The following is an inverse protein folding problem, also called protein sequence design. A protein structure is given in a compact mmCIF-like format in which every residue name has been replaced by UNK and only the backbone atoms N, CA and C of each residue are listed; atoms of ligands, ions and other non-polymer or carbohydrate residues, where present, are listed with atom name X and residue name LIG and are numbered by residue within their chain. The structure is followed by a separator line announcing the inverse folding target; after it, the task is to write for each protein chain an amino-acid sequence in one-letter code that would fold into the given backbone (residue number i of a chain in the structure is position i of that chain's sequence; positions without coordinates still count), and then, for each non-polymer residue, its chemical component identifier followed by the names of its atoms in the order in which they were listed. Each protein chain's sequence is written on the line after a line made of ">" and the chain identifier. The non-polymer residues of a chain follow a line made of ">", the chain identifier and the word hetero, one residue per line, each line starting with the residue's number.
data_IF_764178489668
#
_entry.id   IF_764178489668
#
_cell.length_a   1.000
_cell.length_b   1.000
_cell.length_c   1.000
_cell.angle_alpha   90.00
_cell.angle_beta   90.00
_cell.angle_gamma   90.00
#
_symmetry.space_group_name_H-M   'P 1'
#
loop_
_entity.id
_entity.type
_entity.pdbx_description
1 polymer ?
#
# COMPACT_ATOMS: atom_id res chain seq x y z
N UNK A 1 15.41 10.18 -27.06
CA UNK A 1 15.03 11.84 -27.16
C UNK A 1 14.64 12.21 -26.19
N UNK A 2 14.63 12.52 -25.13
CA UNK A 2 13.41 13.41 -24.16
C UNK A 2 12.59 14.01 -24.57
N UNK A 3 11.34 13.58 -24.84
CA UNK A 3 10.09 13.74 -25.14
C UNK A 3 9.70 14.92 -23.56
N UNK A 4 9.66 16.00 -24.01
CA UNK A 4 8.78 16.79 -22.77
C UNK A 4 7.52 17.13 -23.53
N UNK A 5 6.63 16.21 -22.60
CA UNK A 5 5.19 16.56 -22.68
C UNK A 5 5.08 17.48 -21.87
N UNK A 6 5.15 18.72 -23.17
CA UNK A 6 4.53 19.83 -22.17
C UNK A 6 3.24 20.10 -21.40
N UNK A 7 3.08 20.21 -20.36
CA UNK A 7 1.91 19.82 -19.41
C UNK A 7 0.40 20.66 -20.12
N UNK A 8 -0.19 21.00 -21.13
CA UNK A 8 -1.15 21.46 -21.37
C UNK A 8 -1.76 20.75 -21.97
N UNK A 9 -1.44 19.55 -21.37
CA UNK A 9 -2.52 18.03 -21.37
C UNK A 9 -2.97 18.05 -20.17
N UNK A 10 -2.39 17.97 -18.76
CA UNK A 10 -2.40 17.70 -17.44
C UNK A 10 -2.52 18.92 -16.42
N UNK A 11 -3.33 19.61 -16.54
CA UNK A 11 -3.51 20.89 -15.21
C UNK A 11 -3.11 21.63 -15.00
N UNK A 12 -1.71 22.35 -15.42
CA UNK A 12 -0.99 23.23 -14.94
C UNK A 12 -2.20 24.36 -15.08
N UNK A 13 -2.03 24.94 -14.05
CA UNK A 13 -2.73 26.16 -13.98
C UNK A 13 -2.09 27.40 -14.65
N UNK A 14 -2.04 28.22 -15.24
CA UNK A 14 -1.37 29.10 -16.25
C UNK A 14 -1.86 30.35 -14.84
N UNK A 15 -0.59 30.82 -14.20
CA UNK A 15 -0.97 32.21 -13.81
C UNK A 15 0.21 33.05 -14.09
N UNK A 16 -0.33 34.02 -14.98
CA UNK A 16 0.41 34.87 -15.15
C UNK A 16 0.16 35.81 -14.47
N UNK A 17 1.61 36.58 -13.43
CA UNK A 17 1.77 37.22 -12.41
C UNK A 17 2.20 38.02 -13.38
N UNK A 18 1.65 39.04 -13.62
CA UNK A 18 2.36 40.26 -15.03
C UNK A 18 2.67 41.62 -13.69
N UNK A 19 4.23 41.11 -13.45
CA UNK A 19 5.19 42.06 -12.62
C UNK A 19 5.34 42.93 -13.91
N UNK A 20 4.83 44.04 -14.12
CA UNK A 20 5.20 45.47 -14.74
C UNK A 20 6.88 45.07 -15.00
N UNK A 21 7.58 45.02 -15.21
CA UNK A 21 8.91 45.26 -15.71
C UNK A 21 8.89 44.51 -17.26
N UNK A 22 9.76 45.18 -17.67
CA UNK A 22 10.65 44.73 -19.52
C UNK A 22 10.96 44.09 -20.10
N UNK A 23 10.60 42.16 -19.05
CA UNK A 23 11.53 41.04 -19.31
C UNK A 23 10.55 40.45 -19.22
N UNK A 24 9.89 39.78 -20.67
CA UNK A 24 8.84 38.57 -20.17
C UNK A 24 9.72 37.35 -19.68
N UNK A 25 9.92 36.98 -18.24
CA UNK A 25 9.85 35.84 -17.72
C UNK A 25 8.35 35.50 -17.30
N UNK A 26 8.14 34.58 -18.16
CA UNK A 26 6.79 34.14 -18.23
C UNK A 26 7.37 32.47 -17.04
N UNK A 27 7.09 32.75 -15.69
CA UNK A 27 6.50 31.47 -14.65
C UNK A 27 5.92 30.62 -14.76
N UNK A 28 6.21 29.17 -15.06
CA UNK A 28 5.87 28.01 -15.41
C UNK A 28 5.08 27.44 -13.77
N UNK A 29 4.30 27.45 -13.33
CA UNK A 29 3.64 27.26 -12.05
C UNK A 29 3.09 25.96 -12.55
N UNK A 30 3.92 25.10 -12.64
CA UNK A 30 3.89 23.24 -12.53
C UNK A 30 3.54 22.23 -11.33
N UNK A 31 2.91 22.37 -11.08
CA UNK A 31 2.52 21.84 -9.72
C UNK A 31 2.17 19.49 -9.94
N UNK A 32 2.40 19.80 -11.58
CA UNK A 32 2.62 18.30 -11.98
C UNK A 32 3.94 18.12 -13.21
N UNK A 33 5.05 18.01 -13.03
CA UNK A 33 5.54 17.09 -14.39
C UNK A 33 5.47 15.45 -14.47
N UNK A 34 5.06 15.08 -15.91
CA UNK A 34 5.29 13.85 -16.18
C UNK A 34 6.69 13.34 -17.12
N UNK A 35 7.34 13.00 -16.70
CA UNK A 35 8.55 12.39 -17.34
C UNK A 35 8.56 11.20 -18.23
N UNK A 36 8.77 10.72 -19.67
CA UNK A 36 8.89 9.94 -20.03
C UNK A 36 10.70 9.82 -20.44
N UNK A 37 10.84 8.72 -19.96
CA UNK A 37 12.48 8.47 -19.76
C UNK A 37 12.86 7.22 -20.80
N UNK A 38 13.16 7.36 -21.70
CA UNK A 38 13.99 5.86 -22.80
C UNK A 38 14.99 5.36 -22.00
N UNK A 39 15.26 5.25 -21.25
CA UNK A 39 16.99 4.88 -20.91
C UNK A 39 18.09 4.81 -21.67
N UNK A 40 18.12 6.01 -22.59
CA UNK A 40 19.28 5.50 -23.49
C UNK A 40 20.34 7.39 -23.38
N UNK A 41 19.44 8.03 -22.70
CA UNK A 41 19.90 9.57 -22.50
C UNK A 41 19.54 9.50 -21.26
N UNK A 42 20.97 9.51 -20.07
CA UNK A 42 20.85 9.51 -18.71
C UNK A 42 20.03 10.55 -18.20
N UNK A 43 19.36 10.36 -16.78
CA UNK A 43 17.96 11.26 -16.05
C UNK A 43 18.76 12.57 -16.07
N UNK A 44 18.04 13.34 -17.40
CA UNK A 44 18.76 14.91 -17.38
C UNK A 44 18.44 16.02 -16.85
N UNK A 45 18.80 16.11 -15.17
CA UNK A 45 18.26 17.03 -14.43
C UNK A 45 18.28 18.56 -14.57
N UNK A 46 19.05 19.07 -15.65
CA UNK A 46 19.69 20.07 -16.33
C UNK A 46 18.65 20.93 -17.43
N UNK A 47 17.62 19.98 -17.55
CA UNK A 47 16.58 20.56 -18.80
C UNK A 47 15.84 21.22 -17.61
N UNK A 48 15.46 20.91 -16.37
CA UNK A 48 14.83 21.46 -15.74
C UNK A 48 15.08 22.47 -14.64
N UNK A 49 16.43 23.02 -14.80
CA UNK A 49 16.90 24.35 -13.25
C UNK A 49 16.31 25.32 -12.93
N UNK A 50 14.96 25.75 -13.94
CA UNK A 50 14.08 26.80 -13.07
C UNK A 50 12.81 25.77 -12.30
N UNK A 51 12.75 25.18 -12.22
CA UNK A 51 11.27 24.48 -11.51
C UNK A 51 11.26 23.75 -10.34
N UNK A 52 11.56 24.91 -9.43
CA UNK A 52 11.74 24.53 -8.11
C UNK A 52 10.27 24.30 -7.51
N UNK A 53 8.97 24.59 -7.90
CA UNK A 53 7.46 24.42 -7.78
C UNK A 53 6.85 22.70 -7.94
N UNK A 54 7.84 22.25 -8.41
CA UNK A 54 7.39 20.68 -8.74
C UNK A 54 6.59 20.31 -7.39
N UNK A 55 5.28 20.08 -7.30
CA UNK A 55 4.85 18.92 -6.41
C UNK A 55 4.54 17.92 -6.56
N UNK A 56 4.39 17.33 -7.66
CA UNK A 56 4.02 15.81 -8.32
C UNK A 56 5.08 16.03 -9.40
N UNK A 57 5.81 14.60 -9.24
CA UNK A 57 6.62 14.00 -9.99
C UNK A 57 6.04 12.28 -10.44
N UNK A 58 6.08 12.45 -11.97
CA UNK A 58 5.83 11.15 -12.45
C UNK A 58 6.57 10.55 -13.41
N UNK A 59 7.31 9.08 -13.46
CA UNK A 59 7.79 8.69 -14.26
C UNK A 59 7.66 7.40 -14.65
N UNK A 60 7.08 7.28 -16.00
CA UNK A 60 6.20 6.23 -16.24
C UNK A 60 7.15 5.79 -17.76
N UNK A 61 6.86 4.50 -17.78
CA UNK A 61 7.47 4.18 -19.35
C UNK A 61 8.66 3.90 -19.37
N UNK A 62 9.08 3.59 -18.77
CA UNK A 62 11.29 3.95 -18.69
C UNK A 62 12.11 2.94 -18.43
N UNK A 63 12.80 2.66 -19.01
CA UNK A 63 14.03 1.37 -18.38
C UNK A 63 14.94 1.77 -17.58
N UNK A 64 14.62 2.55 -16.18
CA UNK A 64 14.95 2.98 -14.93
C UNK A 64 15.29 2.10 -14.03
N UNK A 65 16.45 1.21 -14.23
CA UNK A 65 16.64 0.00 -13.09
C UNK A 65 16.91 0.64 -11.83
N UNK A 66 16.96 2.10 -11.37
CA UNK A 66 17.27 2.05 -10.03
C UNK A 66 17.02 4.06 -10.26
N UNK A 67 16.40 4.28 -9.06
CA UNK A 67 15.88 5.62 -8.89
C UNK A 67 17.41 6.74 -8.91
N UNK A 68 17.52 7.78 -9.62
CA UNK A 68 18.27 8.90 -8.83
C UNK A 68 18.35 9.55 -8.13
N UNK A 69 18.97 9.20 -7.14
CA UNK A 69 19.56 9.99 -5.92
C UNK A 69 19.06 10.87 -5.63
N UNK A 70 19.25 11.88 -6.78
CA UNK A 70 19.66 13.56 -6.43
C UNK A 70 18.22 13.84 -7.01
N UNK A 71 17.00 13.67 -6.93
CA UNK A 71 15.75 13.92 -8.08
C UNK A 71 15.11 14.46 -6.58
N UNK A 72 15.14 13.74 -5.20
CA UNK A 72 14.51 14.82 -4.76
C UNK A 72 15.16 15.50 -4.11
N UNK A 73 15.96 16.15 -4.20
CA UNK A 73 16.91 17.22 -3.26
C UNK A 73 16.82 17.67 -4.38
N UNK A 74 16.61 18.13 -5.39
CA UNK A 74 16.34 19.12 -6.74
C UNK A 74 15.13 19.55 -6.57
N UNK A 75 13.82 18.34 -6.32
CA UNK A 75 12.94 18.98 -6.11
C UNK A 75 12.27 19.03 -4.90
N UNK A 76 12.82 19.89 -3.92
CA UNK A 76 12.57 19.99 -2.49
C UNK A 76 10.94 19.95 -2.00
N UNK A 77 10.32 20.60 -2.65
CA UNK A 77 8.84 20.94 -2.36
C UNK A 77 7.81 19.47 -2.67
N UNK A 78 8.13 18.98 -3.45
CA UNK A 78 7.52 17.62 -4.01
C UNK A 78 6.96 16.87 -2.63
N UNK A 79 5.88 16.13 -3.30
CA UNK A 79 4.82 15.78 -2.12
C UNK A 79 4.66 14.39 -2.85
N UNK A 80 4.27 14.56 -4.10
CA UNK A 80 4.00 12.75 -4.73
C UNK A 80 4.74 12.51 -5.98
N UNK A 81 5.47 11.67 -5.58
CA UNK A 81 6.53 10.45 -6.64
C UNK A 81 5.62 9.79 -7.34
N UNK A 82 5.57 9.27 -8.11
CA UNK A 82 5.03 7.99 -9.10
C UNK A 82 6.05 7.39 -10.10
N UNK A 83 6.07 6.13 -9.93
CA UNK A 83 7.79 5.53 -10.55
C UNK A 83 7.16 4.34 -11.56
N UNK A 84 5.79 3.99 -12.03
CA UNK A 84 5.31 3.08 -12.48
C UNK A 84 5.88 2.61 -13.77
N UNK A 85 6.11 1.25 -13.54
CA UNK A 85 6.60 0.39 -14.89
C UNK A 85 7.84 1.04 -15.49
N UNK A 86 8.66 1.38 -14.58
CA UNK A 86 10.26 1.74 -15.09
C UNK A 86 11.28 0.42 -14.69
N UNK A 87 10.89 -0.76 -14.28
CA UNK A 87 11.83 -1.90 -14.38
C UNK A 87 12.14 -1.45 -12.77
N UNK A 88 11.97 -0.88 -11.79
CA UNK A 88 12.91 -0.80 -10.44
C UNK A 88 12.81 -2.35 -9.94
N UNK A 89 13.95 -2.58 -9.92
CA UNK A 89 14.96 -4.34 -9.31
C UNK A 89 14.64 -4.07 -7.79
N UNK A 90 15.70 -3.02 -7.35
CA UNK A 90 15.96 -2.57 -5.84
C UNK A 90 15.99 -1.11 -5.68
N UNK A 91 15.55 -1.32 -4.23
CA UNK A 91 15.64 0.16 -3.58
C UNK A 91 16.82 0.33 -2.39
N UNK A 92 17.69 1.47 -2.22
CA UNK A 92 18.20 1.53 -1.29
C UNK A 92 17.85 2.74 -0.05
N UNK A 93 18.33 2.47 0.88
CA UNK A 93 18.16 4.00 1.95
C UNK A 93 18.66 5.01 0.75
N UNK A 94 19.60 5.35 0.37
CA UNK A 94 19.97 6.05 -0.72
C UNK A 94 18.63 6.32 -1.65
N UNK A 95 17.75 5.45 -2.09
CA UNK A 95 16.96 6.20 -2.99
C UNK A 95 15.97 7.15 -3.06
N UNK A 96 15.35 7.39 -1.62
CA UNK A 96 14.68 8.43 -0.89
C UNK A 96 15.62 9.81 -0.17
N UNK A 97 17.01 9.80 -0.57
CA UNK A 97 17.70 10.72 -0.17
C UNK A 97 17.31 12.70 -0.54
N UNK A 98 16.89 12.71 0.66
CA UNK A 98 16.19 14.12 0.30
C UNK A 98 14.67 14.56 0.14
N UNK A 99 14.27 13.14 0.45
CA UNK A 99 12.67 13.14 0.10
C UNK A 99 11.54 13.30 1.46
N UNK A 100 12.08 14.24 2.37
CA UNK A 100 11.53 14.81 3.50
C UNK A 100 9.94 15.32 3.45
N UNK A 101 9.95 15.84 2.44
CA UNK A 101 8.22 16.47 2.23
C UNK A 101 7.38 15.15 1.41
N UNK A 102 7.56 14.45 0.61
CA UNK A 102 6.58 13.04 0.25
C UNK A 102 6.02 13.21 1.41
N UNK A 103 4.87 12.85 0.84
CA UNK A 103 3.08 12.81 1.32
C UNK A 103 3.17 11.16 0.47
N UNK A 104 3.17 10.74 -0.33
CA UNK A 104 2.96 9.87 -1.45
C UNK A 104 3.61 9.56 -2.33
N UNK A 105 3.95 8.17 -2.47
CA UNK A 105 4.55 7.70 -3.19
C UNK A 105 3.96 6.35 -4.27
N UNK A 106 4.02 5.99 -5.17
CA UNK A 106 3.51 4.75 -5.91
C UNK A 106 4.82 4.11 -6.34
N UNK A 107 4.92 2.93 -6.26
CA UNK A 107 6.04 2.29 -7.52
C UNK A 107 5.41 1.17 -7.72
N UNK A 108 4.24 1.44 -8.26
CA UNK A 108 3.55 -0.11 -8.91
C UNK A 108 4.02 -0.76 -10.13
N UNK A 109 4.21 -1.91 -10.08
CA UNK A 109 4.16 -2.56 -11.73
C UNK A 109 5.50 -2.29 -11.78
N UNK A 110 6.37 -2.45 -10.63
CA UNK A 110 8.55 -2.83 -10.79
C UNK A 110 8.72 -3.86 -10.18
N UNK A 111 9.80 -4.10 -10.69
CA UNK A 111 10.46 -5.48 -10.82
C UNK A 111 11.10 -5.75 -8.93
N UNK A 112 10.66 -4.86 -7.69
CA UNK A 112 11.13 -5.07 -6.93
C UNK A 112 10.70 -6.99 -6.20
N UNK A 113 12.09 -7.19 -5.28
CA UNK A 113 12.14 -8.73 -5.05
C UNK A 113 11.94 -8.31 -3.45
N UNK A 114 12.77 -7.86 -2.94
CA UNK A 114 12.66 -7.25 -1.30
C UNK A 114 12.27 -5.73 -1.13
N UNK A 115 11.69 -5.78 0.38
CA UNK A 115 12.14 -4.63 0.92
C UNK A 115 13.12 -4.41 2.22
N UNK A 116 14.42 -3.76 2.16
CA UNK A 116 15.52 -3.51 2.77
C UNK A 116 15.59 -3.08 3.91
N UNK A 117 15.88 -3.45 5.26
CA UNK A 117 15.84 -2.29 6.27
C UNK A 117 16.44 -0.46 5.59
N UNK A 118 15.63 0.38 6.01
CA UNK A 118 15.78 1.70 6.29
C UNK A 118 15.89 2.84 4.48
N UNK A 119 15.53 1.29 3.68
CA UNK A 119 14.93 2.03 2.60
C UNK A 119 14.13 3.50 2.68
N UNK A 120 13.43 3.82 3.15
CA UNK A 120 12.61 4.52 3.09
C UNK A 120 12.56 5.51 4.72
N UNK A 121 13.64 5.41 5.10
CA UNK A 121 14.32 6.26 6.46
C UNK A 121 14.10 7.70 6.12
N UNK A 122 13.81 8.38 5.27
CA UNK A 122 13.62 9.86 5.06
C UNK A 122 12.52 10.14 4.78
N UNK A 123 11.66 9.13 4.54
CA UNK A 123 10.05 9.65 3.94
C UNK A 123 9.57 9.81 5.45
N UNK A 124 9.44 10.46 6.12
CA UNK A 124 8.98 10.61 7.48
C UNK A 124 7.41 11.55 7.60
N UNK A 125 7.43 12.53 6.72
CA UNK A 125 5.70 12.58 6.00
C UNK A 125 4.61 11.77 4.90
N UNK A 126 5.20 10.45 4.95
CA UNK A 126 5.11 9.89 3.84
C UNK A 126 3.51 9.37 4.57
N UNK A 127 2.22 9.24 3.56
CA UNK A 127 0.73 8.77 4.21
C UNK A 127 0.59 7.73 3.50
N UNK A 128 0.85 7.82 1.97
CA UNK A 128 0.51 6.77 1.29
C UNK A 128 2.29 5.79 0.46
N UNK A 129 1.84 4.58 0.62
CA UNK A 129 2.71 4.08 -0.11
C UNK A 129 2.26 3.03 -1.10
N UNK A 130 2.66 2.65 -2.23
CA UNK A 130 2.15 1.65 -3.08
C UNK A 130 3.30 1.15 -3.20
N UNK A 131 3.30 -0.17 -3.14
CA UNK A 131 3.97 -1.24 -4.01
C UNK A 131 3.53 -2.78 -4.44
N UNK A 132 2.79 -2.02 -4.90
CA UNK A 132 1.24 -3.15 -5.42
C UNK A 132 1.90 -3.40 -7.04
N UNK A 133 1.77 -4.93 -7.10
CA UNK A 133 2.66 -5.40 -8.65
C UNK A 133 3.83 -5.68 -8.72
N UNK A 134 4.70 -5.99 -7.67
CA UNK A 134 5.64 -6.44 -7.84
C UNK A 134 6.26 -7.71 -7.83
N UNK A 135 7.79 -7.95 -7.17
CA UNK A 135 7.77 -9.46 -7.04
C UNK A 135 8.32 -9.13 -5.98
N UNK A 136 7.79 -8.66 -4.47
CA UNK A 136 8.21 -8.57 -3.16
C UNK A 136 8.23 -10.07 -3.00
N UNK A 137 9.03 -10.74 -2.16
CA UNK A 137 8.91 -11.76 -1.23
C UNK A 137 9.38 -11.71 0.19
N UNK A 138 10.04 -10.48 0.89
CA UNK A 138 10.97 -10.39 1.73
C UNK A 138 10.47 -9.23 2.22
N UNK A 139 10.29 -8.55 3.37
CA UNK A 139 10.49 -7.40 4.33
C UNK A 139 11.09 -7.38 5.21
N UNK A 140 11.97 -6.92 5.40
CA UNK A 140 13.48 -6.38 6.53
C UNK A 140 12.34 -5.69 7.85
N UNK A 141 12.86 -6.24 8.75
CA UNK A 141 12.00 -5.46 10.61
C UNK A 141 12.12 -4.00 10.48
N UNK A 142 13.14 -3.70 9.38
CA UNK A 142 13.21 -2.15 10.17
C UNK A 142 12.79 -1.18 8.63
N UNK A 143 12.39 -2.07 6.95
CA UNK A 143 11.75 -1.63 6.35
C UNK A 143 11.43 -0.25 6.79
N UNK A 144 10.45 -0.39 7.30
CA UNK A 144 8.91 1.25 7.38
C UNK A 144 9.46 1.99 9.09
N UNK A 145 10.97 1.87 9.24
CA UNK A 145 11.12 2.36 10.70
C UNK A 145 10.41 3.91 10.68
N UNK A 146 10.55 4.65 10.12
CA UNK A 146 10.51 6.04 9.91
C UNK A 146 9.15 6.90 9.80
N UNK A 147 8.07 5.40 9.00
CA UNK A 147 6.77 5.53 8.51
C UNK A 147 6.02 5.70 8.88
N UNK A 148 6.07 6.78 10.38
CA UNK A 148 5.06 6.81 11.28
C UNK A 148 3.57 6.97 11.10
N UNK A 149 3.35 8.06 9.47
CA UNK A 149 2.46 8.96 9.53
C UNK A 149 1.83 8.61 8.46
N UNK A 150 2.37 6.60 7.51
CA UNK A 150 1.50 6.36 7.26
C UNK A 150 0.44 5.65 7.95
N UNK A 151 -0.76 5.96 6.38
CA UNK A 151 -1.89 5.49 6.90
C UNK A 151 -2.51 4.49 5.68
N UNK A 152 -2.14 4.51 4.64
CA UNK A 152 -2.13 3.17 3.99
C UNK A 152 -0.82 2.48 3.49
N UNK A 153 -0.94 1.63 3.19
CA UNK A 153 0.48 0.38 2.60
C UNK A 153 -0.17 -0.49 1.50
N UNK A 154 0.16 -0.61 0.23
CA UNK A 154 -0.32 -1.66 -0.63
C UNK A 154 1.15 -2.10 -1.09
N UNK A 155 0.84 -3.87 -0.80
CA UNK A 155 1.11 -4.77 -1.31
C UNK A 155 0.73 -6.01 -1.94
N UNK A 156 -0.51 -5.57 -2.37
CA UNK A 156 -1.09 -5.96 -3.13
C UNK A 156 -0.40 -6.67 -4.50
N UNK A 157 -0.73 -8.21 -5.16
CA UNK A 157 -0.29 -8.48 -5.85
C UNK A 157 1.49 -8.61 -5.92
N UNK A 158 1.70 -9.32 -4.63
CA UNK A 158 3.38 -9.92 -4.95
C UNK A 158 3.48 -11.02 -4.19
N UNK A 159 4.33 -11.42 -4.09
CA UNK A 159 4.78 -12.74 -3.39
C UNK A 159 5.18 -13.53 -2.21
N UNK A 160 4.75 -12.56 -1.01
CA UNK A 160 4.98 -12.59 0.23
C UNK A 160 4.19 -13.96 0.59
N UNK A 161 5.06 -14.49 1.28
CA UNK A 161 4.20 -15.69 1.75
C UNK A 161 4.32 -15.93 3.49
N UNK A 162 4.04 -15.27 4.03
CA UNK A 162 4.14 -14.44 5.59
C UNK A 162 3.99 -12.88 5.43
N UNK A 163 3.52 -12.86 6.86
CA UNK A 163 3.16 -11.81 7.40
C UNK A 163 4.19 -11.61 8.91
N UNK A 164 5.28 -10.98 8.59
CA UNK A 164 6.25 -10.69 9.97
C UNK A 164 5.16 -9.57 11.10
N UNK A 165 5.05 -8.94 11.63
CA UNK A 165 4.67 -8.22 12.72
C UNK A 165 5.41 -7.65 12.64
N UNK A 166 6.69 -7.51 13.16
CA UNK A 166 7.82 -7.12 13.23
C UNK A 166 7.87 -5.72 12.23
N UNK A 167 8.10 -6.33 11.18
CA UNK A 167 8.04 -5.38 10.13
C UNK A 167 7.46 -3.71 10.07
N UNK A 168 6.21 -4.67 10.54
CA UNK A 168 5.13 -3.41 10.44
C UNK A 168 4.81 -2.96 11.94
N UNK A 169 6.20 -3.08 13.16
CA UNK A 169 5.57 -1.99 14.21
C UNK A 169 5.93 -0.81 14.85
N UNK A 170 6.36 0.13 13.34
CA UNK A 170 6.49 1.60 13.56
C UNK A 170 5.68 2.17 12.64
N UNK A 171 4.54 1.28 12.48
CA UNK A 171 3.37 1.69 11.48
C UNK A 171 2.76 2.05 12.59
N UNK A 172 2.90 3.13 13.08
CA UNK A 172 1.59 3.26 14.47
C UNK A 172 0.40 4.02 13.94
N UNK A 173 0.28 4.65 12.43
CA UNK A 173 -0.96 5.44 11.98
C UNK A 173 -1.65 5.13 11.08
N UNK A 174 -1.18 3.53 10.94
CA UNK A 174 -1.51 2.75 9.45
C UNK A 174 -2.99 2.33 9.52
N UNK A 175 -4.17 2.64 8.66
CA UNK A 175 -5.53 2.40 8.61
C UNK A 175 -5.95 1.04 7.79
N UNK A 176 -5.48 1.54 6.50
CA UNK A 176 -5.39 0.50 5.18
C UNK A 176 -3.91 -0.24 4.85
N UNK A 177 -4.10 -1.83 4.77
CA UNK A 177 -3.57 -3.05 4.75
C UNK A 177 -3.48 -3.48 3.26
N UNK A 178 -2.59 -3.37 2.24
CA UNK A 178 -3.61 -4.23 1.04
C UNK A 178 -2.41 -5.83 0.85
N UNK A 179 -2.82 -6.61 1.25
CA UNK A 179 -2.24 -7.92 1.04
C UNK A 179 -2.56 -8.60 0.18
N UNK A 180 -3.72 -8.88 -0.22
CA UNK A 180 -4.65 -9.22 -1.34
C UNK A 180 -3.67 -9.83 -2.74
N UNK A 181 -3.41 -10.94 -3.08
CA UNK A 181 -2.72 -11.21 -4.18
C UNK A 181 -1.21 -11.97 -3.99
N UNK A 182 -1.45 -12.82 -2.84
CA UNK A 182 -0.38 -12.84 -2.55
C UNK A 182 -0.28 -14.57 -2.36
N UNK A 183 0.95 -15.01 -1.57
CA UNK A 183 1.23 -16.54 -0.90
C UNK A 183 1.32 -16.63 -0.18
N UNK A 184 0.36 -15.55 1.04
CA UNK A 184 0.04 -16.01 2.26
C UNK A 184 -0.47 -17.68 2.89
N UNK A 185 0.62 -18.20 3.58
CA UNK A 185 -0.27 -19.21 3.75
C UNK A 185 -0.90 -19.63 4.96
N UNK A 186 -0.29 -18.76 6.32
CA UNK A 186 -1.34 -18.97 7.38
C UNK A 186 -0.78 -17.53 8.29
N UNK A 187 -2.00 -17.05 9.21
CA UNK A 187 -1.54 -16.02 10.10
C UNK A 187 -1.58 -16.64 11.64
N UNK A 188 -0.97 -15.87 12.49
CA UNK A 188 -0.30 -16.00 13.51
C UNK A 188 -0.50 -14.63 14.70
N UNK A 189 -0.16 -15.13 16.07
CA UNK A 189 -0.63 -13.93 17.14
C UNK A 189 0.91 -13.16 16.50
N UNK A 190 2.08 -13.25 15.89
CA UNK A 190 2.67 -12.49 15.31
C UNK A 190 2.89 -11.92 13.87
N UNK A 191 1.93 -12.23 13.87
CA UNK A 191 1.70 -11.90 11.68
C UNK A 191 1.46 -9.83 12.01
N UNK A 192 0.73 -9.64 13.02
CA UNK A 192 0.46 -8.33 13.33
C UNK A 192 1.00 -7.37 14.61
N UNK A 193 1.68 -6.28 14.50
CA UNK A 193 2.16 -5.89 15.60
C UNK A 193 1.18 -5.04 16.70
N UNK A 194 1.51 -5.57 18.29
CA UNK A 194 0.35 -4.45 18.87
C UNK A 194 0.42 -2.90 19.14
N UNK A 195 1.02 -2.51 17.78
CA UNK A 195 1.36 -1.31 18.02
C UNK A 195 0.13 -0.61 16.73
N UNK A 196 0.01 -1.82 15.74
CA UNK A 196 -0.63 -1.33 14.50
C UNK A 196 -2.25 -1.76 14.99
N UNK A 197 -2.70 -0.84 16.29
CA UNK A 197 -3.91 -0.65 16.69
C UNK A 197 -5.17 0.22 16.47
N UNK A 198 -4.13 1.10 15.12
CA UNK A 198 -5.15 2.22 14.32
C UNK A 198 -5.65 1.21 12.79
N UNK A 199 -5.35 -0.07 12.66
CA UNK A 199 -5.39 -0.31 11.25
C UNK A 199 -7.27 -0.89 11.77
N UNK A 200 -7.99 -0.29 10.49
CA UNK A 200 -9.55 -0.40 10.16
C UNK A 200 -9.63 -1.23 9.05
N UNK A 201 -8.74 -1.31 8.21
CA UNK A 201 -9.04 -2.50 6.79
C UNK A 201 -7.66 -2.97 6.44
N UNK A 202 -8.10 -4.67 6.90
CA UNK A 202 -6.87 -5.34 6.12
C UNK A 202 -7.23 -6.43 5.20
N UNK A 203 -6.90 -6.35 3.55
CA UNK A 203 -7.36 -6.78 2.45
C UNK A 203 -6.74 -8.27 2.30
N UNK A 204 -7.06 -9.31 2.21
CA UNK A 204 -6.16 -10.68 2.08
C UNK A 204 -6.83 -11.74 1.52
N UNK A 205 -7.99 -11.08 -0.10
CA UNK A 205 -8.04 -12.12 -0.78
C UNK A 205 -7.39 -12.70 -1.59
N UNK A 206 -7.29 -13.92 -2.16
CA UNK A 206 -6.91 -14.46 -3.33
C UNK A 206 -5.23 -14.77 -2.75
N UNK A 207 -4.99 -15.00 -1.69
CA UNK A 207 -4.15 -15.55 -0.90
C UNK A 207 -4.12 -17.17 -0.85
N UNK A 208 -3.11 -17.97 0.06
CA UNK A 208 -3.10 -19.35 0.31
C UNK A 208 -3.24 -19.77 1.72
N UNK A 209 -3.78 -18.92 2.33
CA UNK A 209 -4.27 -18.82 4.02
C UNK A 209 -5.26 -20.24 4.24
N UNK A 210 -4.00 -21.12 4.86
CA UNK A 210 -4.93 -22.55 5.46
C UNK A 210 -5.46 -22.49 6.59
N UNK A 211 -5.01 -21.50 7.43
CA UNK A 211 -4.72 -21.62 9.24
C UNK A 211 -4.77 -20.30 9.76
N UNK A 212 -5.75 -19.47 10.37
CA UNK A 212 -5.99 -18.41 10.86
C UNK A 212 -5.76 -18.61 12.84
N UNK A 213 -4.50 -18.18 13.15
CA UNK A 213 -4.52 -18.51 14.73
C UNK A 213 -5.58 -17.38 14.98
N UNK A 214 -6.06 -17.86 16.27
CA UNK A 214 -7.30 -16.98 17.13
C UNK A 214 -6.41 -15.81 17.42
N UNK A 215 -5.09 -15.39 17.67
CA UNK A 215 -4.60 -14.28 18.27
C UNK A 215 -4.31 -13.62 17.05
N UNK A 216 -4.47 -13.83 16.04
CA UNK A 216 -3.70 -13.02 14.81
C UNK A 216 -4.26 -11.87 14.88
N UNK A 217 -5.87 -11.67 15.46
CA UNK A 217 -5.99 -10.03 15.22
C UNK A 217 -6.21 -8.90 16.54
N UNK A 218 -5.97 -10.05 17.69
CA UNK A 218 -6.24 -9.72 19.28
C UNK A 218 -5.78 -7.92 19.38
N UNK A 219 -4.88 -7.82 18.47
CA UNK A 219 -4.55 -6.08 19.13
C UNK A 219 -5.21 -4.85 17.58
N UNK A 220 -5.77 -5.85 17.00
CA UNK A 220 -6.04 -4.71 16.10
C UNK A 220 -7.91 -4.33 16.45
N UNK A 221 -7.52 -3.62 17.42
CA UNK A 221 -9.11 -3.39 18.16
C UNK A 221 -9.86 -2.14 17.60
N UNK A 222 -9.51 -1.81 16.14
CA UNK A 222 -9.73 -0.67 15.49
C UNK A 222 -10.52 -1.11 14.02
N UNK A 223 -9.99 -2.62 13.84
CA UNK A 223 -10.43 -3.10 12.69
C UNK A 223 -11.57 -3.34 12.06
N UNK A 224 -11.98 -3.38 11.69
CA UNK A 224 -14.15 -3.06 10.37
C UNK A 224 -14.07 -4.17 9.28
N UNK A 225 -13.26 -3.68 8.36
CA UNK A 225 -13.22 -4.34 7.57
C UNK A 225 -11.99 -5.42 6.88
N UNK A 226 -11.93 -6.77 6.93
CA UNK A 226 -11.50 -7.66 6.87
C UNK A 226 -11.78 -8.63 5.57
N UNK A 227 -11.20 -9.10 4.62
CA UNK A 227 -11.46 -9.81 3.52
C UNK A 227 -10.46 -11.20 3.17
N UNK A 228 -11.50 -11.95 3.13
CA UNK A 228 -10.81 -13.28 3.23
C UNK A 228 -11.23 -14.52 2.20
N UNK A 229 -11.75 -13.67 0.76
CA UNK A 229 -12.11 -14.74 -0.14
C UNK A 229 -10.85 -15.30 -0.86
N UNK A 230 -11.10 -16.41 -1.46
CA UNK A 230 -10.27 -16.69 -2.17
C UNK A 230 -9.44 -17.27 -1.95
N UNK A 231 -9.39 -17.95 -0.45
CA UNK A 231 -8.44 -18.32 0.46
C UNK A 231 -8.55 -19.87 1.00
N UNK A 232 -7.62 -20.79 1.14
CA UNK A 232 -7.56 -22.08 1.50
C UNK A 232 -8.89 -22.69 2.39
N UNK A 233 -8.47 -21.71 3.48
CA UNK A 233 -9.38 -22.25 4.50
C UNK A 233 -11.17 -21.76 4.68
N UNK A 234 -11.14 -20.74 3.54
CA UNK A 234 -12.12 -20.76 3.03
C UNK A 234 -13.18 -21.70 2.02
N UNK A 235 -12.07 -22.52 1.11
CA UNK A 235 -12.59 -22.93 0.04
C UNK A 235 -12.02 -24.46 -0.05
N UNK A 236 -11.77 -24.97 1.42
CA UNK A 236 -11.38 -26.57 1.73
C UNK A 236 -12.61 -27.09 2.38
N UNK A 237 -13.54 -27.77 1.79
CA UNK A 237 -14.37 -28.83 2.14
C UNK A 237 -16.21 -27.89 1.70
N UNK A 238 -16.15 -27.51 0.45
CA UNK A 238 -17.35 -28.19 -0.38
C UNK A 238 -17.42 -28.89 -1.24
N UNK A 239 -16.24 -29.59 -1.87
CA UNK A 239 -16.44 -30.46 -3.07
C UNK A 239 -16.50 -32.03 -2.38
N UNK A 240 -16.93 -32.30 -1.49
CA UNK A 240 -17.36 -33.44 -1.01
C UNK A 240 -18.67 -33.83 -0.74
N UNK A 241 -19.82 -33.83 -0.95
CA UNK A 241 -20.84 -34.11 -0.38
C UNK A 241 -22.07 -33.34 0.82
N UNK A 242 -22.28 -32.33 0.08
CA UNK A 242 -23.31 -31.57 0.42
C UNK A 242 -23.78 -30.93 -0.32
N UNK A 243 -24.94 -30.94 -1.21
CA UNK A 243 -26.39 -30.31 -1.61
C UNK A 243 -26.60 -29.36 -0.76
N UNK A 244 -25.98 -27.75 -0.51
CA UNK A 244 -26.70 -27.30 0.67
C UNK A 244 -26.50 -25.70 -0.08
N UNK A 245 -27.73 -25.20 -0.97
CA UNK A 245 -27.76 -23.84 -1.47
C UNK A 245 -27.34 -22.65 -0.10
N UNK A 246 -27.20 -23.15 0.95
CA UNK A 246 -26.83 -22.03 1.93
C UNK A 246 -26.10 -22.31 2.95
N UNK A 247 -24.65 -22.55 2.44
CA UNK A 247 -23.43 -22.33 3.55
C UNK A 247 -23.42 -21.11 4.01
N UNK A 248 -23.37 -20.93 5.46
CA UNK A 248 -23.88 -19.58 5.73
C UNK A 248 -22.28 -19.55 5.78
N UNK A 249 -21.94 -18.02 5.24
CA UNK A 249 -20.37 -17.58 5.63
C UNK A 249 -19.56 -17.84 7.30
N UNK A 250 -20.76 -17.71 8.03
CA UNK A 250 -20.44 -18.29 9.22
C UNK A 250 -19.33 -19.54 9.61
N UNK A 251 -19.84 -20.53 8.84
CA UNK A 251 -19.39 -21.79 9.06
C UNK A 251 -17.93 -21.54 8.22
N UNK A 252 -18.06 -21.44 7.17
CA UNK A 252 -16.56 -21.40 6.33
C UNK A 252 -15.70 -20.83 7.03
N UNK A 253 -15.62 -19.79 7.91
CA UNK A 253 -15.11 -18.67 9.13
C UNK A 253 -14.92 -19.54 10.33
N UNK A 254 -15.64 -20.12 10.71
CA UNK A 254 -15.37 -21.39 11.48
C UNK A 254 -14.04 -22.24 11.24
N UNK A 255 -14.18 -23.00 10.17
CA UNK A 255 -13.31 -23.29 9.28
C UNK A 255 -12.11 -22.65 8.90
N UNK A 256 -11.59 -21.43 8.76
CA UNK A 256 -10.26 -20.85 9.08
C UNK A 256 -9.96 -20.53 10.24
N UNK A 257 -10.57 -20.89 11.59
CA UNK A 257 -10.46 -20.76 12.68
C UNK A 257 -10.56 -22.22 13.65
N UNK A 258 -10.85 -23.36 12.87
CA UNK A 258 -10.38 -24.49 13.43
C UNK A 258 -9.70 -24.52 14.32
N UNK A 259 -8.10 -23.78 14.45
CA UNK A 259 -7.36 -24.47 15.27
C UNK A 259 -8.33 -24.08 16.89
N UNK A 260 -8.77 -23.37 17.26
CA UNK A 260 -9.74 -23.10 18.28
C UNK A 260 -9.44 -23.77 19.70
N UNK A 261 -9.25 -25.06 19.24
CA UNK A 261 -9.57 -26.18 20.34
C UNK A 261 -8.75 -26.25 21.14
N UNK A 262 -7.29 -26.42 20.42
CA UNK A 262 -6.07 -26.90 21.09
C UNK A 262 -4.63 -25.83 21.25
N UNK A 263 -5.10 -24.38 20.95
CA UNK A 263 -4.07 -23.50 21.83
C UNK A 263 -4.78 -23.10 22.49
N UNK A 264 -3.90 -23.00 23.93
CA UNK A 264 -4.61 -22.23 24.90
C UNK A 264 -4.27 -21.22 25.75
N UNK A 265 -3.77 -19.81 26.13
CA UNK A 265 -3.13 -19.64 27.41
C UNK A 265 -4.28 -19.81 28.59
N UNK A 266 -4.12 -20.05 29.62
CA UNK A 266 -4.39 -20.42 30.92
C UNK A 266 -5.38 -18.95 31.08
N UNK A 267 -5.54 -18.07 30.76
CA UNK A 267 -6.60 -16.86 31.01
C UNK A 267 -7.48 -16.20 30.58
N UNK A 268 -8.09 -17.30 29.51
CA UNK A 268 -9.37 -16.80 28.92
C UNK A 268 -10.61 -17.76 28.80
N UNK A 269 -11.52 -17.04 28.73
CA UNK A 269 -12.91 -18.18 29.41
C UNK A 269 -13.57 -18.66 28.18
N UNK A 270 -14.10 -19.13 28.23
CA UNK A 270 -15.02 -19.92 26.80
C UNK A 270 -16.24 -18.86 26.46
N UNK A 271 -16.79 -18.04 27.10
CA UNK A 271 -16.87 -16.66 26.58
C UNK A 271 -16.32 -15.61 25.48
N UNK A 272 -15.10 -14.94 26.25
CA UNK A 272 -14.05 -14.47 25.39
C UNK A 272 -13.56 -14.95 24.51
N UNK A 273 -14.03 -16.51 24.24
CA UNK A 273 -13.33 -16.84 22.83
C UNK A 273 -14.54 -17.00 21.85
N UNK A 274 -15.83 -16.93 21.93
CA UNK A 274 -17.00 -16.81 21.47
C UNK A 274 -17.09 -15.08 21.26
N UNK A 275 -16.97 -14.45 21.24
CA UNK A 275 -17.13 -13.32 21.51
C UNK A 275 -16.61 -12.51 19.81
N UNK A 276 -14.92 -12.81 20.87
CA UNK A 276 -13.62 -12.51 19.47
C UNK A 276 -14.05 -13.19 18.04
N UNK A 277 -14.84 -14.25 18.04
CA UNK A 277 -14.93 -15.15 17.01
C UNK A 277 -16.21 -14.41 16.34
N UNK A 278 -17.36 -14.31 17.02
CA UNK A 278 -18.37 -13.54 15.95
C UNK A 278 -17.69 -12.27 15.79
N UNK A 279 -17.30 -11.55 16.63
CA UNK A 279 -16.59 -10.06 16.16
C UNK A 279 -16.43 -9.91 14.40
N UNK A 280 -15.16 -11.29 14.66
CA UNK A 280 -14.37 -11.18 13.26
C UNK A 280 -15.40 -11.70 11.91
N UNK A 281 -16.17 -12.79 12.37
CA UNK A 281 -17.57 -13.05 11.45
C UNK A 281 -18.02 -11.86 11.23
N UNK A 282 -18.62 -10.90 11.77
CA UNK A 282 -19.26 -9.93 11.40
C UNK A 282 -18.48 -8.81 10.55
N UNK A 283 -16.87 -8.76 11.22
CA UNK A 283 -16.50 -8.28 9.86
C UNK A 283 -16.46 -8.30 8.51
N UNK A 284 -16.11 -9.55 8.66
CA UNK A 284 -15.63 -10.34 7.08
C UNK A 284 -17.50 -10.01 6.50
N UNK A 285 -18.37 -11.03 6.95
CA UNK A 285 -19.50 -10.67 6.27
C UNK A 285 -19.95 -9.34 5.64
N UNK A 286 -20.07 -8.33 6.52
CA UNK A 286 -20.04 -7.07 6.30
C UNK A 286 -18.83 -6.52 4.93
N UNK A 287 -17.89 -7.06 4.90
CA UNK A 287 -16.54 -6.68 4.02
C UNK A 287 -16.84 -6.82 3.11
N UNK A 288 -17.34 -8.47 2.74
CA UNK A 288 -17.80 -9.06 1.36
C UNK A 288 -19.17 -8.64 0.74
N UNK A 289 -19.69 -8.97 1.53
CA UNK A 289 -21.51 -7.79 1.07
C UNK A 289 -21.29 -6.34 0.18
N UNK A 290 -20.30 -5.71 0.96
CA UNK A 290 -19.80 -4.52 0.48
C UNK A 290 -18.86 -4.74 -0.83
N UNK A 291 -17.82 -5.95 -0.83
CA UNK A 291 -17.00 -6.14 -2.37
C UNK A 291 -18.19 -6.44 -3.36
N UNK A 292 -18.52 -7.64 -3.41
CA UNK A 292 -19.97 -7.56 -4.27
C UNK A 292 -20.81 -6.20 -4.69
N UNK A 293 -20.54 -5.20 -4.11
CA UNK A 293 -21.76 -4.23 -4.70
C UNK A 293 -20.15 -3.04 -5.10
N UNK A 294 -18.93 -3.44 -5.19
CA UNK A 294 -17.49 -2.60 -5.16
C UNK A 294 -16.78 -2.81 -6.64
N UNK A 295 -17.30 -4.20 -7.19
CA UNK A 295 -16.42 -5.10 -8.12
C UNK A 295 -16.70 -3.69 -9.49
N UNK A 296 -17.08 -2.98 -9.61
CA UNK A 296 -17.19 -1.96 -11.05
C UNK A 296 -16.29 -1.11 -11.07
N UNK A 297 -15.26 -1.19 -9.67
CA UNK A 297 -14.27 0.84 -9.78
C UNK A 297 -13.07 -0.37 -10.18
N UNK A 298 -12.82 -0.62 -11.06
CA UNK A 298 -11.35 -1.22 -11.81
C UNK A 298 -10.62 0.20 -11.69
N UNK A 299 -9.59 0.55 -11.08
CA UNK A 299 -7.97 1.12 -10.90
C UNK A 299 -7.64 1.00 -9.30
N UNK A 300 -6.57 0.85 -9.36
CA UNK A 300 -5.83 1.21 -7.78
C UNK A 300 -5.55 2.83 -7.11
N UNK A 301 -5.76 3.63 -8.52
CA UNK A 301 -5.92 4.41 -7.82
C UNK A 301 -7.14 5.68 -7.77
N UNK A 302 -7.99 5.44 -8.55
CA UNK A 302 -9.32 5.80 -7.97
C UNK A 302 -9.52 5.62 -6.22
N UNK A 303 -9.46 3.82 -6.30
CA UNK A 303 -9.93 3.98 -5.05
C UNK A 303 -8.96 4.68 -3.90
N UNK A 304 -7.59 4.76 -3.88
CA UNK A 304 -6.71 5.64 -3.05
C UNK A 304 -6.81 7.21 -2.83
N UNK A 305 -7.35 7.47 -4.03
CA UNK A 305 -8.06 9.04 -4.12
C UNK A 305 -9.25 9.27 -3.49
N UNK A 306 -10.12 8.14 -3.64
CA UNK A 306 -11.14 8.42 -3.05
C UNK A 306 -11.40 8.63 -1.10
N UNK A 307 -10.18 7.05 -1.19
CA UNK A 307 -10.06 7.06 0.26
C UNK A 307 -9.69 8.79 1.55
N UNK A 308 -8.46 9.24 0.51
CA UNK A 308 -8.06 10.36 1.20
C UNK A 308 -8.97 11.53 1.24
N UNK A 309 -9.71 11.64 -0.15
CA UNK A 309 -10.92 13.08 -0.05
C UNK A 309 -11.89 12.81 0.89
N UNK A 310 -11.76 11.51 1.09
CA UNK A 310 -13.60 11.10 1.85
C UNK A 310 -13.04 11.37 3.59
N UNK A 311 -11.66 11.07 4.09
CA UNK A 311 -10.95 11.15 5.18
C UNK A 311 -11.34 12.62 5.65
N UNK A 312 -11.21 14.10 4.40
CA UNK A 312 -11.59 15.15 5.04
C UNK A 312 -13.05 15.69 5.34
N UNK A 313 -14.08 14.78 4.85
CA UNK A 313 -15.68 15.05 5.10
C UNK A 313 -16.22 13.99 6.55
N UNK A 314 -15.47 13.57 7.20
CA UNK A 314 -15.80 12.28 8.72
C UNK A 314 -15.11 13.54 9.96
#
# INVERSE_FOLDING_TARGET
>A
MITVIKPEKFGCKFSVSTLETTSETTFYLCELIDINYDGQSGFNLSAHEQDDNVNHLKVSKSKIIELPNLIFRKYKRMKIFQGSNVQLKTLTALSFNGAAKLEKVALENNKLESIPNYVFIHLKLLKVLDLSNNKIKTISDNAFKSLHNLKTLSLANNNLMTINGTAFEHLISLKWLHLNSNKISSLNSESFSNKNKKLFGVFLENNEIKKISRFSFDFLKSLRYLTLSGNDCINRDFKENVIAENVSIKYELNECFKAYKNDTPPECSSDCRENELNRLINIVERAENCTNQVANYTSSLLFFNNLIENEKKT
#
